data_IF_932661275437
#
_entry.id   IF_932661275437
#
_cell.length_a   1.000
_cell.length_b   1.000
_cell.length_c   1.000
_cell.angle_alpha   90.00
_cell.angle_beta   90.00
_cell.angle_gamma   90.00
#
_symmetry.space_group_name_H-M   'P 1'
#
loop_
_entity.id
_entity.type
_entity.pdbx_description
1 polymer ?
#
# COMPACT_ATOMS: atom_id res chain seq x y z
N UNK A 1 -22.54 3.71 -22.97
CA UNK A 1 -22.34 5.17 -23.85
C UNK A 1 -20.87 5.62 -22.89
N UNK A 2 -19.83 5.82 -23.73
CA UNK A 2 -18.42 5.66 -23.08
C UNK A 2 -18.37 6.85 -22.91
N UNK A 3 -18.09 7.59 -21.49
CA UNK A 3 -17.60 8.60 -21.00
C UNK A 3 -16.48 8.58 -21.73
N UNK A 4 -15.64 9.51 -22.54
CA UNK A 4 -14.34 9.49 -22.82
C UNK A 4 -13.24 10.41 -21.76
N UNK A 5 -12.79 9.17 -20.81
CA UNK A 5 -11.63 9.99 -20.26
C UNK A 5 -10.60 10.85 -20.72
N UNK A 6 -10.96 12.21 -20.85
CA UNK A 6 -10.08 12.84 -21.16
C UNK A 6 -8.74 12.76 -20.57
N UNK A 7 -7.87 13.13 -21.22
CA UNK A 7 -6.51 13.14 -20.57
C UNK A 7 -5.92 14.39 -20.97
N UNK A 8 -5.34 15.20 -20.58
CA UNK A 8 -4.15 16.03 -20.25
C UNK A 8 -2.76 16.12 -20.37
N UNK A 9 -2.20 16.37 -21.11
CA UNK A 9 -0.39 16.80 -21.22
C UNK A 9 -0.13 18.34 -20.04
N UNK A 10 0.26 18.02 -18.69
CA UNK A 10 0.53 19.21 -18.48
C UNK A 10 2.21 19.66 -18.24
N UNK A 11 2.86 18.71 -18.04
CA UNK A 11 4.68 18.93 -18.48
C UNK A 11 5.06 17.81 -19.04
N UNK A 12 5.97 18.06 -19.70
CA UNK A 12 6.99 17.30 -20.76
C UNK A 12 8.17 18.03 -20.64
N UNK A 13 8.96 17.12 -19.91
CA UNK A 13 10.07 17.67 -19.40
C UNK A 13 11.35 16.02 -19.72
N UNK A 14 12.78 16.31 -20.13
CA UNK A 14 13.85 15.21 -20.69
C UNK A 14 13.72 14.00 -19.93
N UNK A 15 13.13 13.80 -18.63
CA UNK A 15 13.20 12.82 -17.98
C UNK A 15 11.95 12.14 -17.00
N UNK A 16 10.90 13.22 -17.89
CA UNK A 16 9.86 12.61 -17.25
C UNK A 16 8.41 13.61 -18.03
N UNK A 17 7.17 12.71 -18.86
CA UNK A 17 5.73 13.21 -18.74
C UNK A 17 4.60 13.39 -17.96
N UNK A 18 4.17 14.58 -17.20
CA UNK A 18 2.91 14.81 -16.38
C UNK A 18 1.48 15.02 -17.26
N UNK A 19 0.85 13.79 -17.04
CA UNK A 19 -0.72 14.32 -17.28
C UNK A 19 -1.60 14.19 -16.03
N UNK A 20 -2.61 14.66 -16.36
CA UNK A 20 -3.67 14.29 -15.77
C UNK A 20 -5.07 13.98 -16.50
N UNK A 21 -5.86 13.34 -15.53
CA UNK A 21 -6.71 12.19 -16.39
C UNK A 21 -7.68 12.02 -15.19
N UNK A 22 -9.25 12.18 -15.94
CA UNK A 22 -10.45 11.99 -14.89
C UNK A 22 -10.15 10.62 -15.20
N UNK A 23 -10.47 9.77 -13.66
CA UNK A 23 -10.29 8.08 -13.34
C UNK A 23 -11.81 8.02 -12.71
N UNK A 24 -12.87 7.73 -13.50
CA UNK A 24 -13.96 7.07 -12.21
C UNK A 24 -14.61 8.77 -11.80
N UNK A 25 -14.48 9.88 -12.05
CA UNK A 25 -14.89 11.31 -11.55
C UNK A 25 -13.62 11.85 -10.85
N UNK A 26 -12.61 11.18 -10.81
CA UNK A 26 -11.62 11.74 -9.66
C UNK A 26 -10.36 12.37 -10.29
N UNK A 27 -9.93 13.20 -10.43
CA UNK A 27 -8.34 13.52 -10.70
C UNK A 27 -7.71 12.84 -10.58
N UNK A 28 -6.69 12.40 -11.57
CA UNK A 28 -5.51 11.37 -11.32
C UNK A 28 -4.66 12.48 -12.15
N UNK A 29 -2.91 12.68 -11.41
CA UNK A 29 -1.70 13.05 -11.99
C UNK A 29 -0.89 11.63 -11.79
N UNK A 30 -0.23 11.68 -13.14
CA UNK A 30 0.00 10.52 -13.35
C UNK A 30 1.83 10.80 -14.02
N UNK A 31 2.86 11.12 -13.48
CA UNK A 31 4.06 11.22 -14.02
C UNK A 31 4.57 9.68 -14.97
N UNK A 32 5.01 10.43 -16.01
CA UNK A 32 5.51 8.76 -16.55
C UNK A 32 7.63 9.19 -16.29
N UNK A 33 7.81 8.31 -15.81
CA UNK A 33 9.09 8.36 -15.43
C UNK A 33 10.25 7.82 -16.35
N UNK A 34 11.46 8.62 -16.62
CA UNK A 34 12.28 7.93 -17.52
C UNK A 34 13.51 8.46 -16.93
N UNK A 35 14.17 8.07 -15.90
CA UNK A 35 15.68 8.91 -15.08
C UNK A 35 16.62 8.80 -15.78
N UNK A 36 17.70 9.22 -15.59
CA UNK A 36 18.91 9.24 -16.23
C UNK A 36 19.99 8.05 -15.28
N UNK A 37 20.69 7.37 -15.98
CA UNK A 37 21.56 6.48 -15.44
C UNK A 37 22.36 7.18 -14.58
N UNK A 38 22.53 8.61 -14.77
CA UNK A 38 23.58 8.90 -13.77
C UNK A 38 22.65 9.77 -12.60
N UNK A 39 22.83 9.41 -11.64
CA UNK A 39 22.41 10.10 -10.65
C UNK A 39 22.65 11.34 -9.84
N UNK A 40 23.68 12.29 -10.91
CA UNK A 40 23.94 13.49 -10.62
C UNK A 40 23.05 14.52 -11.22
N UNK A 41 22.25 13.95 -12.51
CA UNK A 41 21.56 14.24 -13.25
C UNK A 41 20.27 14.02 -12.70
N UNK A 42 20.00 12.88 -12.42
CA UNK A 42 18.71 12.73 -11.20
C UNK A 42 18.37 13.76 -10.38
N UNK A 43 19.19 14.13 -9.74
CA UNK A 43 18.78 15.12 -8.74
C UNK A 43 17.86 16.11 -9.28
N UNK A 44 18.23 17.11 -10.46
CA UNK A 44 16.98 17.85 -11.01
C UNK A 44 15.95 17.34 -10.98
N UNK A 45 15.79 15.95 -11.65
CA UNK A 45 14.58 15.33 -11.89
C UNK A 45 13.78 15.10 -10.58
N UNK A 46 14.45 14.79 -9.13
CA UNK A 46 13.62 14.85 -8.00
C UNK A 46 13.43 16.06 -7.42
N UNK A 47 14.11 16.98 -7.74
CA UNK A 47 14.01 18.74 -7.26
C UNK A 47 12.68 19.19 -8.02
N UNK A 48 12.63 19.05 -9.68
CA UNK A 48 11.39 19.61 -10.14
C UNK A 48 10.12 18.64 -9.90
N UNK A 49 10.20 17.83 -9.63
CA UNK A 49 8.85 16.73 -9.12
C UNK A 49 8.60 16.66 -7.95
N UNK A 50 8.95 17.36 -6.64
CA UNK A 50 8.91 18.00 -5.63
C UNK A 50 7.94 19.44 -5.61
N UNK A 51 8.37 20.50 -6.51
CA UNK A 51 8.07 21.21 -6.82
C UNK A 51 6.76 21.26 -6.99
N UNK A 52 6.68 20.46 -8.39
CA UNK A 52 5.21 20.21 -9.07
C UNK A 52 4.36 20.05 -8.37
N UNK A 53 4.66 19.12 -7.18
CA UNK A 53 3.54 18.00 -6.32
C UNK A 53 2.89 19.41 -5.29
N UNK A 54 4.19 19.97 -5.24
CA UNK A 54 3.44 20.53 -3.86
C UNK A 54 2.48 21.68 -4.80
N UNK A 55 2.85 22.32 -5.92
CA UNK A 55 2.04 23.13 -6.63
C UNK A 55 0.61 22.59 -7.30
N UNK A 56 0.67 21.64 -6.70
CA UNK A 56 -0.91 20.49 -7.75
C UNK A 56 -0.63 19.59 -6.63
N UNK A 57 -1.57 19.78 -5.45
CA UNK A 57 -2.74 18.95 -4.42
C UNK A 57 -3.25 17.92 -5.11
N UNK A 58 -3.24 16.78 -4.67
CA UNK A 58 -4.34 15.60 -5.29
C UNK A 58 -3.67 14.31 -5.58
N UNK A 59 -4.44 13.56 -5.92
CA UNK A 59 -3.61 12.39 -6.15
C UNK A 59 -3.10 11.93 -6.99
N UNK A 60 -1.95 11.61 -6.78
CA UNK A 60 -0.10 11.06 -7.56
C UNK A 60 0.09 9.81 -7.71
N UNK A 61 0.22 9.55 -9.16
CA UNK A 61 1.09 8.39 -9.31
C UNK A 61 2.48 8.88 -10.28
N UNK A 62 3.35 7.87 -10.13
CA UNK A 62 4.66 7.92 -10.14
C UNK A 62 5.02 6.08 -10.74
N UNK A 63 5.00 6.29 -12.22
CA UNK A 63 5.19 4.82 -12.92
C UNK A 63 6.21 4.86 -14.14
N UNK A 64 7.27 3.93 -14.35
CA UNK A 64 8.18 4.01 -14.89
C UNK A 64 9.41 3.39 -14.61
N UNK A 65 10.61 3.95 -15.55
CA UNK A 65 11.92 3.54 -14.83
C UNK A 65 12.89 4.62 -14.09
N UNK A 66 13.08 4.36 -12.92
CA UNK A 66 13.84 5.31 -11.69
C UNK A 66 15.18 5.38 -12.18
N UNK A 67 15.52 4.45 -12.82
CA UNK A 67 17.31 4.15 -12.82
C UNK A 67 17.98 4.09 -11.68
N UNK A 68 16.95 3.37 -10.57
CA UNK A 68 17.31 3.69 -9.17
C UNK A 68 17.30 2.64 -8.21
N UNK A 69 17.82 2.17 -7.57
CA UNK A 69 17.09 1.12 -6.65
C UNK A 69 17.43 1.16 -4.94
N UNK A 70 16.50 1.15 -3.78
CA UNK A 70 16.40 1.46 -2.85
C UNK A 70 17.67 0.89 -2.08
N UNK A 71 18.00 -0.16 -2.35
CA UNK A 71 19.39 -0.20 -1.95
C UNK A 71 19.65 -1.79 -2.44
N UNK A 72 20.82 -2.38 -1.69
CA UNK A 72 21.19 -3.90 -1.85
C UNK A 72 20.79 -4.79 -2.59
N UNK A 73 19.70 -4.97 -1.49
CA UNK A 73 18.35 -6.05 -1.93
C UNK A 73 17.70 -5.61 -3.46
N UNK A 74 17.78 -5.04 -3.84
CA UNK A 74 17.10 -5.13 -5.35
C UNK A 74 18.28 -4.67 -6.85
N UNK A 75 19.26 -5.54 -5.63
CA UNK A 75 20.14 -5.70 -7.17
C UNK A 75 20.80 -7.01 -7.05
N UNK A 76 21.75 -7.79 -7.94
CA UNK A 76 22.30 -9.27 -7.70
C UNK A 76 23.20 -8.69 -9.00
N UNK A 77 24.14 -9.40 -8.81
CA UNK A 77 25.35 -9.46 -9.28
C UNK A 77 25.97 -8.01 -9.67
N UNK A 78 27.07 -8.42 -9.87
CA UNK A 78 28.14 -6.92 -9.46
C UNK A 78 28.15 -6.37 -8.61
N UNK A 79 29.01 -5.49 -8.68
CA UNK A 79 29.24 -4.86 -7.41
C UNK A 79 27.93 -3.63 -6.98
N UNK A 80 27.87 -3.84 -5.25
CA UNK A 80 26.87 -2.97 -4.47
C UNK A 80 26.57 -1.85 -5.38
N UNK A 81 25.24 -1.19 -4.92
CA UNK A 81 24.83 -0.07 -5.69
C UNK A 81 25.22 1.17 -4.95
N UNK A 82 25.31 1.87 -5.34
CA UNK A 82 26.02 3.57 -4.96
C UNK A 82 24.88 3.73 -3.68
N UNK A 83 25.33 4.02 -2.22
CA UNK A 83 24.64 4.44 -1.37
C UNK A 83 24.05 6.07 -1.62
N UNK A 84 24.93 6.76 -1.37
CA UNK A 84 24.76 8.08 -2.17
C UNK A 84 23.07 7.97 -2.87
N UNK A 85 23.17 6.97 -4.24
CA UNK A 85 22.13 7.06 -5.26
C UNK A 85 20.54 6.38 -4.17
N UNK A 86 21.51 5.89 -3.61
CA UNK A 86 20.36 4.55 -2.83
C UNK A 86 19.42 5.63 -1.79
N UNK A 87 20.12 6.53 -0.99
CA UNK A 87 19.66 7.09 -0.23
C UNK A 87 18.93 8.66 -1.11
N UNK A 88 19.65 9.15 -1.49
CA UNK A 88 18.58 10.50 -2.15
C UNK A 88 16.99 9.71 -3.04
N UNK A 89 16.98 8.69 -3.44
CA UNK A 89 16.03 8.25 -3.73
C UNK A 89 14.70 7.64 -2.80
N UNK A 90 15.28 7.11 -1.81
CA UNK A 90 14.41 6.45 -0.56
C UNK A 90 14.18 7.93 0.24
N UNK A 91 15.20 8.86 0.07
CA UNK A 91 14.48 10.44 0.69
C UNK A 91 13.24 11.25 0.02
N UNK A 92 14.06 11.16 -1.40
CA UNK A 92 12.79 11.54 -2.18
C UNK A 92 11.27 11.24 -2.37
N UNK A 93 11.23 9.10 -1.99
CA UNK A 93 10.30 8.77 -2.26
C UNK A 93 9.28 9.32 -0.62
N UNK A 94 9.91 9.39 0.38
CA UNK A 94 9.83 9.55 1.66
C UNK A 94 8.96 11.08 2.11
N UNK A 95 10.03 12.09 1.33
CA UNK A 95 9.49 13.34 1.46
C UNK A 95 8.10 13.43 0.84
N UNK A 96 7.92 12.75 -0.64
CA UNK A 96 6.57 13.38 -1.07
C UNK A 96 5.42 12.10 -0.48
N UNK A 97 5.94 11.64 0.30
CA UNK A 97 4.65 10.39 1.05
C UNK A 97 4.84 9.08 0.18
N UNK A 98 5.33 8.77 -0.69
CA UNK A 98 4.93 8.02 -1.71
C UNK A 98 4.94 6.47 -0.67
N UNK A 99 4.03 5.58 -1.82
CA UNK A 99 4.25 3.87 -1.84
C UNK A 99 4.47 3.55 -2.37
N UNK A 100 5.42 2.50 -2.60
CA UNK A 100 5.89 1.88 -3.54
C UNK A 100 4.49 0.66 -3.52
N UNK A 101 3.98 0.60 -4.56
CA UNK A 101 3.04 -0.36 -5.15
C UNK A 101 3.45 -1.85 -5.39
N UNK A 102 3.45 -2.97 -4.46
CA UNK A 102 3.81 -4.25 -4.41
C UNK A 102 3.17 -4.50 -5.78
N UNK A 103 4.77 -4.54 -6.63
CA UNK A 103 4.98 -5.13 -8.08
C UNK A 103 4.63 -6.93 -8.19
N UNK A 104 3.83 -8.00 -8.81
CA UNK A 104 3.83 -8.90 -9.03
C UNK A 104 3.99 -9.24 -9.97
N UNK A 105 5.17 -10.21 -9.70
CA UNK A 105 5.49 -11.18 -10.76
C UNK A 105 7.50 -11.14 -10.73
N UNK A 106 8.21 -10.81 -11.81
CA UNK A 106 9.40 -10.82 -11.49
C UNK A 106 10.02 -9.75 -10.75
N UNK A 107 10.56 -9.69 -9.66
CA UNK A 107 11.01 -8.93 -8.56
C UNK A 107 12.04 -8.27 -9.22
N UNK A 108 12.89 -8.27 -10.60
CA UNK A 108 14.10 -7.67 -11.03
C UNK A 108 13.41 -7.49 -12.49
N UNK A 109 13.61 -5.83 -12.20
CA UNK A 109 12.90 -5.77 -13.29
C UNK A 109 13.53 -5.30 -14.85
N UNK A 110 15.20 -5.39 -14.53
CA UNK A 110 15.94 -4.99 -15.47
C UNK A 110 16.89 -5.55 -15.45
N UNK A 111 17.81 -6.70 -16.39
CA UNK A 111 18.63 -7.60 -16.78
C UNK A 111 19.92 -7.01 -18.06
N UNK A 112 21.22 -7.26 -17.41
CA UNK A 112 22.09 -6.56 -18.34
C UNK A 112 22.00 -7.29 -19.72
N UNK A 113 21.23 -8.52 -19.76
CA UNK A 113 22.13 -9.07 -20.98
C UNK A 113 22.67 -10.42 -20.72
N UNK A 114 23.69 -10.61 -19.85
CA UNK A 114 24.90 -11.61 -19.19
C UNK A 114 24.55 -12.42 -18.61
N UNK A 115 25.35 -13.78 -19.18
CA UNK A 115 24.78 -15.30 -18.81
C UNK A 115 26.55 -15.44 -17.53
N UNK A 116 25.89 -16.20 -16.69
CA UNK A 116 26.75 -16.50 -15.78
C UNK A 116 27.23 -15.47 -14.78
N UNK A 117 28.27 -15.36 -14.19
CA UNK A 117 28.88 -14.82 -12.97
C UNK A 117 28.94 -13.18 -13.29
N UNK A 118 28.89 -12.92 -15.09
CA UNK A 118 28.72 -11.25 -15.76
C UNK A 118 27.18 -11.44 -15.42
N UNK A 119 25.92 -11.87 -15.01
CA UNK A 119 24.65 -11.60 -14.80
C UNK A 119 24.44 -10.22 -13.82
N UNK A 120 23.87 -9.22 -13.83
CA UNK A 120 23.39 -7.97 -13.02
C UNK A 120 21.82 -8.20 -13.12
N UNK A 121 21.23 -8.40 -12.80
CA UNK A 121 19.87 -7.94 -12.23
C UNK A 121 19.27 -6.93 -11.07
N UNK A 122 18.30 -6.00 -11.65
CA UNK A 122 18.21 -4.75 -10.95
C UNK A 122 16.74 -4.16 -10.87
N UNK A 123 16.51 -3.96 -9.69
CA UNK A 123 14.75 -3.52 -9.70
C UNK A 123 14.61 -1.83 -10.02
N UNK A 124 14.56 -1.46 -10.87
CA UNK A 124 14.49 0.07 -11.98
C UNK A 124 13.39 0.52 -12.02
N UNK A 125 12.14 -0.17 -12.33
CA UNK A 125 11.13 0.22 -12.44
C UNK A 125 9.88 0.05 -11.50
N UNK A 126 9.37 1.18 -11.65
CA UNK A 126 7.76 1.25 -9.98
C UNK A 126 6.83 2.02 -10.82
N UNK A 127 5.84 1.44 -9.82
CA UNK A 127 4.70 2.20 -9.27
C UNK A 127 4.42 2.84 -8.11
N UNK A 128 4.80 3.71 -7.94
CA UNK A 128 4.54 4.96 -6.55
C UNK A 128 3.33 5.54 -6.63
N UNK A 129 3.00 5.86 -5.61
CA UNK A 129 1.53 6.35 -5.43
C UNK A 129 1.60 7.07 -3.87
N UNK A 130 0.68 8.30 -3.82
CA UNK A 130 0.41 8.96 -2.49
C UNK A 130 -0.71 8.34 -1.97
N UNK A 131 -0.89 9.02 -0.82
CA UNK A 131 -2.20 8.66 0.26
C UNK A 131 -3.65 8.53 -0.47
N UNK A 132 -3.89 10.20 -1.05
CA UNK A 132 -5.20 9.92 -1.54
C UNK A 132 -5.34 9.32 -2.90
N UNK A 133 -4.63 8.92 -4.21
CA UNK A 133 -4.49 7.76 -5.28
C UNK A 133 -5.19 6.49 -4.18
N UNK A 134 -4.30 6.22 -3.50
CA UNK A 134 -4.64 5.23 -3.00
C UNK A 134 -5.98 5.56 -2.22
N UNK A 135 -6.22 6.38 -1.63
CA UNK A 135 -8.02 6.33 -1.16
C UNK A 135 -8.90 6.52 -2.19
N UNK A 136 -8.98 7.22 -3.01
CA UNK A 136 -9.60 7.54 -3.98
C UNK A 136 -10.21 5.80 -5.38
N UNK A 137 -8.64 5.26 -4.95
CA UNK A 137 -9.08 4.02 -5.96
C UNK A 137 -8.87 2.42 -5.13
N UNK A 138 -9.94 2.29 -4.50
CA UNK A 138 -9.92 0.66 -3.82
C UNK A 138 -8.77 0.02 -4.22
N UNK A 139 -8.72 -0.32 -5.10
CA UNK A 139 -7.41 -1.56 -5.89
C UNK A 139 -6.74 -0.71 -6.32
N UNK A 140 -5.58 -0.70 -6.07
CA UNK A 140 -4.56 -0.19 -6.90
C UNK A 140 -3.96 -1.61 -7.25
N UNK A 141 -2.90 -1.87 -8.68
CA UNK A 141 -2.49 -2.92 -8.45
C UNK A 141 -1.29 -3.20 -9.47
N UNK A 142 -0.05 -3.43 -9.50
CA UNK A 142 1.01 -3.44 -10.47
C UNK A 142 1.84 -4.59 -10.60
N UNK A 143 1.76 -5.31 -11.55
CA UNK A 143 2.48 -6.57 -12.57
C UNK A 143 3.43 -6.49 -13.36
N UNK A 144 4.65 -6.81 -13.41
CA UNK A 144 5.35 -7.22 -14.81
C UNK A 144 4.88 -8.15 -15.69
N UNK A 145 4.94 -7.89 -16.86
CA UNK A 145 5.10 -8.60 -18.19
C UNK A 145 6.24 -8.84 -18.25
N UNK A 146 6.22 -10.57 -18.99
CA UNK A 146 7.31 -11.10 -19.38
C UNK A 146 7.54 -10.13 -21.05
N UNK A 147 9.18 -9.91 -20.39
CA UNK A 147 10.05 -9.87 -21.41
C UNK A 147 10.51 -10.44 -22.47
N UNK A 148 10.58 -9.75 -23.88
CA UNK A 148 10.94 -10.43 -25.03
C UNK A 148 12.00 -10.22 -25.67
N UNK A 149 12.14 -9.09 -25.75
CA UNK A 149 13.17 -8.45 -26.48
C UNK A 149 13.74 -7.41 -25.88
N UNK A 150 13.43 -7.12 -24.40
CA UNK A 150 13.77 -5.97 -23.67
C UNK A 150 14.84 -6.42 -22.51
N UNK A 151 15.57 -5.51 -22.14
CA UNK A 151 16.48 -5.94 -20.85
C UNK A 151 15.16 -5.36 -19.71
N UNK A 152 14.44 -4.53 -19.94
CA UNK A 152 13.02 -4.62 -19.03
C UNK A 152 12.35 -5.45 -19.14
N UNK A 153 11.14 -5.57 -17.78
CA UNK A 153 10.46 -5.72 -17.76
C UNK A 153 9.16 -4.70 -18.42
N UNK A 154 8.40 -5.05 -18.83
CA UNK A 154 7.17 -3.66 -18.95
C UNK A 154 6.48 -3.90 -17.60
N UNK A 155 6.00 -3.02 -17.30
CA UNK A 155 4.90 -2.82 -15.93
C UNK A 155 3.59 -2.53 -16.03
N UNK A 156 2.84 -3.14 -15.96
CA UNK A 156 1.18 -3.09 -16.08
C UNK A 156 0.76 -2.51 -14.77
N UNK A 157 0.09 -1.11 -14.94
CA UNK A 157 -0.75 -0.85 -13.50
C UNK A 157 -1.92 -0.73 -13.87
N UNK A 158 -2.93 -1.29 -12.84
CA UNK A 158 -4.33 -1.13 -12.88
C UNK A 158 -4.91 -0.47 -11.96
N UNK A 159 -5.82 0.12 -11.75
CA UNK A 159 -6.81 0.93 -11.07
C UNK A 159 -8.15 0.82 -11.37
N UNK A 160 -8.74 0.02 -9.92
CA UNK A 160 -10.26 -0.05 -10.11
C UNK A 160 -11.08 0.39 -8.59
N UNK A 161 -12.08 0.28 -8.84
CA UNK A 161 -13.13 0.46 -8.03
C UNK A 161 -13.53 -0.57 -7.43
N UNK A 162 -13.64 -1.61 -7.11
CA UNK A 162 -14.29 -2.77 -6.53
C UNK A 162 -15.71 -2.09 -5.21
N UNK A 163 -16.82 -2.56 -6.40
CA UNK A 163 -18.12 -1.91 -5.41
C UNK A 163 -17.61 -3.34 -4.65
N UNK A 164 -18.05 -2.54 -2.77
CA UNK A 164 -17.48 -3.37 -1.80
C UNK A 164 -18.87 -4.35 -1.82
N UNK A 165 -19.05 -5.27 -2.02
CA UNK A 165 -20.20 -6.22 -1.80
C UNK A 165 -19.21 -7.68 -1.49
N UNK A 166 -17.78 -7.56 -1.05
CA UNK A 166 -17.70 -8.45 0.17
C UNK A 166 -17.40 -8.23 1.52
N UNK A 167 -18.59 -8.95 2.46
CA UNK A 167 -18.49 -9.13 3.34
C UNK A 167 -16.84 -9.59 4.31
N UNK A 168 -16.40 -8.54 5.36
CA UNK A 168 -15.29 -8.49 5.65
C UNK A 168 -15.00 -10.20 6.23
N UNK A 169 -14.14 -10.60 5.82
CA UNK A 169 -13.92 -12.26 6.31
C UNK A 169 -12.75 -11.78 7.59
N UNK A 170 -13.90 -11.99 8.70
CA UNK A 170 -13.60 -12.02 9.84
C UNK A 170 -12.11 -12.44 10.81
N UNK A 171 -10.94 -11.57 10.66
CA UNK A 171 -9.80 -11.82 11.08
C UNK A 171 -9.95 -11.96 12.47
N UNK A 172 -8.94 -12.82 13.23
CA UNK A 172 -8.62 -12.84 14.19
C UNK A 172 -8.14 -11.56 15.12
N UNK A 173 -8.21 -10.49 15.90
CA UNK A 173 -7.68 -8.95 16.40
C UNK A 173 -6.62 -9.79 17.67
N UNK A 174 -5.55 -9.17 17.15
CA UNK A 174 -4.85 -9.40 18.60
C UNK A 174 -5.53 -8.38 19.71
N UNK A 175 -6.31 -7.09 19.72
CA UNK A 175 -6.58 -6.74 20.75
C UNK A 175 -7.84 -7.46 21.50
N UNK A 176 -7.87 -8.90 20.79
CA UNK A 176 -9.26 -9.35 21.62
C UNK A 176 -8.33 -10.33 22.79
N UNK A 177 -7.59 -10.88 22.56
CA UNK A 177 -6.76 -11.51 23.29
C UNK A 177 -6.03 -11.16 24.72
N UNK A 178 -6.44 -9.70 24.31
CA UNK A 178 -5.48 -8.58 25.37
C UNK A 178 -6.89 -8.53 26.39
N UNK A 179 -8.26 -8.70 26.11
CA UNK A 179 -9.43 -8.30 27.14
C UNK A 179 -9.74 -10.20 27.81
N UNK A 180 -9.96 -10.11 29.00
CA UNK A 180 -10.12 -11.02 30.06
C UNK A 180 -10.67 -11.94 29.94
N UNK A 181 -12.34 -11.71 28.76
CA UNK A 181 -13.36 -12.14 28.22
C UNK A 181 -12.95 -13.50 27.34
N UNK A 182 -12.01 -13.06 26.74
CA UNK A 182 -11.77 -13.70 25.57
C UNK A 182 -11.79 -15.52 25.01
N UNK A 183 -11.14 -15.35 26.38
CA UNK A 183 -10.94 -17.32 26.18
C UNK A 183 -12.64 -17.78 26.60
N UNK A 184 -13.50 -16.91 27.64
CA UNK A 184 -14.43 -17.41 28.01
C UNK A 184 -15.40 -17.37 26.73
N UNK A 185 -15.43 -16.60 26.23
CA UNK A 185 -16.19 -16.41 24.77
C UNK A 185 -16.01 -17.49 23.73
N UNK A 186 -14.80 -17.96 23.48
CA UNK A 186 -14.03 -18.93 22.37
C UNK A 186 -14.90 -20.41 22.98
N UNK A 187 -14.50 -20.77 24.55
CA UNK A 187 -14.35 -22.09 25.45
C UNK A 187 -16.07 -22.29 24.50
N UNK A 188 -16.83 -21.64 25.25
CA UNK A 188 -18.17 -21.15 25.06
C UNK A 188 -18.40 -21.30 23.75
N UNK A 189 -18.42 -20.28 22.60
CA UNK A 189 -18.29 -21.01 21.12
C UNK A 189 -17.96 -22.33 21.00
N UNK A 190 -16.92 -23.39 21.43
CA UNK A 190 -16.28 -24.53 21.16
C UNK A 190 -17.31 -25.29 21.54
N UNK A 191 -17.94 -25.09 22.81
CA UNK A 191 -19.33 -25.68 23.21
C UNK A 191 -20.16 -26.60 22.46
N UNK A 192 -20.39 -26.04 21.49
CA UNK A 192 -21.88 -25.61 20.95
C UNK A 192 -21.95 -27.22 20.57
N UNK A 193 -22.81 -27.98 20.08
CA UNK A 193 -22.87 -29.66 19.87
C UNK A 193 -22.81 -29.47 18.24
N UNK A 194 -21.72 -30.39 17.59
CA UNK A 194 -21.66 -30.44 16.52
C UNK A 194 -21.79 -32.09 16.00
N UNK A 195 -22.46 -32.53 15.05
CA UNK A 195 -22.47 -33.45 14.41
C UNK A 195 -21.83 -33.56 12.82
N UNK A 196 -21.04 -35.13 12.62
CA UNK A 196 -20.50 -35.49 11.23
C UNK A 196 -19.32 -35.60 11.60
N UNK A 197 -18.74 -36.18 10.35
CA UNK A 197 -17.02 -36.58 10.40
C UNK A 197 -16.28 -35.14 10.99
N UNK A 198 -15.17 -35.68 11.13
CA UNK A 198 -13.80 -34.56 12.14
C UNK A 198 -13.93 -33.11 11.31
N UNK A 199 -14.08 -33.54 10.35
CA UNK A 199 -13.89 -32.25 9.29
C UNK A 199 -15.27 -31.20 9.06
N UNK A 200 -16.36 -32.28 9.13
CA UNK A 200 -17.17 -31.37 9.10
C UNK A 200 -17.47 -30.77 10.74
N UNK A 201 -17.34 -31.34 11.90
CA UNK A 201 -17.60 -31.07 13.60
C UNK A 201 -16.51 -30.10 13.46
N UNK A 202 -14.99 -29.49 12.71
CA UNK A 202 -13.91 -28.58 13.10
C UNK A 202 -14.42 -27.62 12.15
N UNK A 203 -15.01 -27.53 10.65
CA UNK A 203 -15.94 -26.35 10.07
C UNK A 203 -16.93 -25.83 11.19
N UNK A 204 -17.58 -27.11 12.19
CA UNK A 204 -19.04 -25.98 12.37
C UNK A 204 -18.02 -25.34 13.98
N UNK A 205 -17.61 -25.85 14.58
CA UNK A 205 -16.87 -25.32 15.71
C UNK A 205 -16.04 -24.03 15.31
N UNK A 206 -15.64 -24.25 14.14
CA UNK A 206 -14.85 -22.83 13.74
C UNK A 206 -15.96 -21.60 13.00
N UNK A 207 -16.27 -22.01 12.63
CA UNK A 207 -17.94 -21.27 12.39
C UNK A 207 -18.83 -20.70 13.75
N UNK A 208 -18.71 -21.48 14.55
CA UNK A 208 -19.62 -20.96 15.68
C UNK A 208 -18.42 -20.01 16.55
N UNK A 209 -17.20 -20.24 16.67
CA UNK A 209 -15.98 -19.47 17.19
C UNK A 209 -16.36 -17.93 16.62
N UNK A 210 -16.10 -18.03 15.28
CA UNK A 210 -16.47 -16.73 14.38
C UNK A 210 -17.57 -15.82 14.78
N UNK A 211 -18.86 -16.60 14.59
CA UNK A 211 -20.02 -15.51 14.78
C UNK A 211 -20.22 -14.94 16.32
N UNK A 212 -19.58 -15.65 17.18
CA UNK A 212 -19.31 -14.95 18.61
C UNK A 212 -19.20 -13.90 18.97
N UNK A 213 -17.44 -14.21 18.24
CA UNK A 213 -16.61 -13.30 18.44
C UNK A 213 -16.86 -12.32 17.40
N UNK A 214 -18.01 -12.20 16.76
CA UNK A 214 -18.38 -10.93 15.41
C UNK A 214 -19.28 -10.18 16.44
N UNK A 215 -20.18 -11.13 17.19
CA UNK A 215 -21.34 -10.22 18.39
C UNK A 215 -20.41 -9.56 19.49
N UNK A 216 -19.62 -10.30 20.03
CA UNK A 216 -18.43 -10.04 21.13
C UNK A 216 -17.64 -9.07 20.67
N UNK A 217 -16.67 -8.69 19.62
CA UNK A 217 -16.16 -7.68 19.29
C UNK A 217 -17.35 -6.13 18.85
N UNK A 218 -18.32 -6.60 18.63
CA UNK A 218 -19.39 -4.98 17.99
C UNK A 218 -19.65 -4.41 19.61
N UNK A 219 -20.02 -5.39 20.37
CA UNK A 219 -20.88 -4.94 21.93
C UNK A 219 -19.77 -5.03 22.89
N UNK A 220 -18.36 -5.41 22.97
CA UNK A 220 -17.41 -4.65 23.91
C UNK A 220 -16.57 -4.12 22.78
N UNK A 221 -15.96 -4.20 22.23
CA UNK A 221 -14.90 -3.27 21.41
C UNK A 221 -15.43 -2.29 20.51
N UNK A 222 -16.75 -2.07 19.95
CA UNK A 222 -17.29 -1.56 19.14
C UNK A 222 -16.47 -0.42 17.92
N UNK A 223 -16.31 0.53 17.98
CA UNK A 223 -15.42 1.70 17.38
C UNK A 223 -14.36 2.30 18.08
N UNK A 224 -13.17 1.37 18.09
CA UNK A 224 -12.09 1.69 18.86
C UNK A 224 -11.50 3.45 19.02
N UNK A 225 -11.75 4.02 18.35
CA UNK A 225 -11.20 5.12 17.97
C UNK A 225 -12.60 6.09 18.66
N UNK A 226 -13.58 5.98 18.98
CA UNK A 226 -14.46 6.64 18.91
C UNK A 226 -14.19 6.10 20.43
N UNK A 227 -13.68 5.29 20.93
CA UNK A 227 -13.84 4.96 22.87
C UNK A 227 -12.80 5.77 23.43
N UNK A 228 -11.30 5.66 22.50
CA UNK A 228 -10.70 6.73 22.94
C UNK A 228 -10.80 7.93 23.19
N UNK A 229 -11.31 8.71 21.88
CA UNK A 229 -11.72 9.87 22.15
C UNK A 229 -13.08 10.48 23.42
N UNK A 230 -13.85 9.29 23.61
CA UNK A 230 -14.70 9.41 24.26
C UNK A 230 -14.46 9.59 26.08
N UNK A 231 -13.31 8.78 25.93
CA UNK A 231 -12.56 8.55 27.29
C UNK A 231 -11.53 9.48 27.65
N UNK A 232 -10.77 10.20 26.66
CA UNK A 232 -10.11 11.23 26.78
C UNK A 232 -10.72 12.57 26.98
N UNK A 233 -11.72 12.92 26.40
CA UNK A 233 -12.68 13.67 26.95
C UNK A 233 -13.00 13.71 28.26
N UNK A 234 -13.75 12.61 28.69
CA UNK A 234 -13.94 12.15 29.71
C UNK A 234 -12.89 12.67 31.50
N UNK A 235 -11.46 12.41 30.96
CA UNK A 235 -10.54 12.55 31.43
C UNK A 235 -10.63 14.13 31.37
N UNK A 236 -10.35 14.82 30.39
CA UNK A 236 -10.77 16.49 30.16
C UNK A 236 -11.52 17.01 31.20
N UNK A 237 -12.98 16.36 30.89
CA UNK A 237 -13.79 16.92 31.64
C UNK A 237 -13.47 16.52 33.52
N UNK A 238 -12.79 15.76 33.65
CA UNK A 238 -12.55 15.41 35.16
C UNK A 238 -11.54 16.31 35.60
N UNK A 239 -10.67 16.54 34.82
CA UNK A 239 -8.75 17.47 34.97
C UNK A 239 -9.85 18.98 34.66
N UNK A 240 -10.77 19.13 34.22
CA UNK A 240 -11.52 20.54 33.97
C UNK A 240 -12.07 20.59 35.57
N UNK A 241 -12.80 19.97 36.41
CA UNK A 241 -13.31 20.11 37.45
C UNK A 241 -12.44 20.77 38.37
N UNK A 242 -12.54 22.07 39.75
CA UNK A 242 -11.45 22.17 40.55
C UNK A 242 -11.96 21.07 41.67
N UNK A 243 -12.80 20.48 42.08
CA UNK A 243 -12.85 19.54 42.81
C UNK A 243 -12.95 18.03 42.62
N UNK A 244 -12.02 17.68 42.00
CA UNK A 244 -12.26 16.36 41.57
C UNK A 244 -11.49 15.79 42.41
N UNK A 245 -11.57 14.57 42.75
CA UNK A 245 -10.57 13.66 43.40
C UNK A 245 -9.68 13.09 43.08
N UNK A 246 -7.99 13.00 43.27
CA UNK A 246 -6.76 12.41 43.37
C UNK A 246 -7.46 10.68 42.36
N UNK A 247 -8.13 9.65 43.68
CA UNK A 247 -8.77 8.69 42.60
C UNK A 247 -9.59 8.65 41.48
N UNK A 248 -10.65 9.47 41.61
CA UNK A 248 -11.15 10.20 40.63
C UNK A 248 -10.16 10.08 39.27
N UNK A 249 -9.45 10.90 39.05
CA UNK A 249 -8.62 11.61 38.05
C UNK A 249 -7.67 9.49 37.60
N UNK A 250 -7.31 9.03 38.76
CA UNK A 250 -6.48 8.03 38.35
C UNK A 250 -7.28 7.34 37.49
N UNK A 251 -8.44 7.06 38.37
CA UNK A 251 -9.54 5.97 37.54
C UNK A 251 -9.69 6.29 36.56
N UNK A 252 -9.86 7.83 36.09
CA UNK A 252 -10.32 7.81 34.52
C UNK A 252 -9.06 7.89 33.37
N UNK A 253 -7.90 8.15 33.80
CA UNK A 253 -6.06 8.05 33.72
C UNK A 253 -6.12 6.37 32.91
N UNK A 254 -6.41 5.48 33.99
CA UNK A 254 -6.73 4.35 33.67
C UNK A 254 -6.71 3.74 32.50
N UNK A 255 -8.11 4.51 32.61
CA UNK A 255 -8.92 3.84 31.44
C UNK A 255 -9.10 4.45 30.13
N UNK A 256 -8.36 5.74 29.84
CA UNK A 256 -7.85 5.60 29.12
C UNK A 256 -6.35 5.39 28.26
N UNK A 257 -5.41 5.00 29.53
CA UNK A 257 -4.60 4.23 28.86
C UNK A 257 -5.05 2.77 28.71
N UNK A 258 -5.98 2.06 29.28
CA UNK A 258 -6.39 0.89 28.56
C UNK A 258 -6.79 0.55 27.07
N UNK A 259 -8.19 2.06 26.71
CA UNK A 259 -8.05 2.26 25.34
C UNK A 259 -7.23 2.33 24.25
N UNK A 260 -6.12 3.06 24.78
CA UNK A 260 -4.96 3.64 23.84
C UNK A 260 -4.11 2.13 23.60
N UNK A 261 -4.15 1.41 24.81
CA UNK A 261 -3.56 0.15 24.46
C UNK A 261 -4.08 -0.88 23.46
N UNK A 262 -5.74 -1.13 23.46
CA UNK A 262 -6.15 -1.45 22.61
C UNK A 262 -5.92 -1.03 21.33
N UNK A 263 -6.50 0.06 20.95
CA UNK A 263 -5.97 1.04 19.68
C UNK A 263 -4.81 0.68 19.45
N UNK A 264 -3.62 1.39 19.96
CA UNK A 264 -2.29 0.55 19.37
C UNK A 264 -1.93 -1.00 18.69
N UNK A 265 -2.73 -2.05 19.65
CA UNK A 265 -2.63 -3.34 18.97
C UNK A 265 -3.47 -3.08 18.09
N UNK A 266 -4.45 -2.58 17.46
CA UNK A 266 -5.33 -2.37 16.53
C UNK A 266 -4.70 -2.38 15.69
N UNK A 267 -3.93 -1.09 16.01
CA UNK A 267 -2.80 -0.27 14.64
C UNK A 267 -1.80 -1.30 14.71
N UNK A 268 -1.15 -1.72 15.68
CA UNK A 268 0.06 -3.10 14.80
C UNK A 268 -0.40 -3.85 14.75
N UNK A 269 -1.57 -4.25 14.45
CA UNK A 269 -1.95 -5.47 13.90
C UNK A 269 -2.23 -5.49 11.92
N UNK A 270 -2.87 -3.58 11.77
CA UNK A 270 -2.74 -3.42 10.88
C UNK A 270 -1.53 -3.47 9.96
N UNK A 271 -0.38 -2.91 10.43
CA UNK A 271 0.49 -1.95 9.84
C UNK A 271 1.63 -3.42 9.86
N UNK A 272 1.18 -4.43 10.31
CA UNK A 272 1.86 -5.69 10.79
C UNK A 272 3.84 -5.07 10.51
N UNK A 273 4.05 -4.23 11.35
CA UNK A 273 5.65 -3.64 11.78
C UNK A 273 5.78 -4.29 12.63
N UNK A 274 7.00 -5.02 12.93
CA UNK A 274 7.63 -5.85 13.92
C UNK A 274 8.72 -4.89 14.64
N UNK A 275 9.24 -3.55 14.03
CA UNK A 275 10.31 -2.91 14.87
C UNK A 275 9.89 -1.27 14.66
N UNK A 276 9.56 -1.15 15.95
CA UNK A 276 8.96 0.23 16.65
C UNK A 276 9.31 0.18 18.12
N UNK A 277 10.65 1.00 17.83
CA UNK A 277 10.82 1.57 19.55
C UNK A 277 9.74 2.70 19.34
N UNK A 278 9.58 3.06 20.90
CA UNK A 278 7.92 3.32 20.65
C UNK A 278 7.60 5.07 20.98
N UNK A 279 8.47 5.29 20.26
CA UNK A 279 8.82 7.31 19.90
C UNK A 279 7.83 8.05 18.89
N UNK A 280 7.28 7.13 17.95
CA UNK A 280 6.51 8.00 17.03
C UNK A 280 5.12 7.40 17.00
N UNK A 281 4.55 7.68 17.66
CA UNK A 281 2.90 7.30 17.74
C UNK A 281 2.13 8.05 16.72
N UNK A 282 1.26 7.87 16.11
CA UNK A 282 0.29 8.50 15.05
C UNK A 282 1.12 9.38 13.58
N UNK A 283 1.80 9.07 13.43
CA UNK A 283 2.16 9.77 11.82
C UNK A 283 1.53 9.98 10.83
N UNK A 284 1.24 10.69 10.18
CA UNK A 284 0.77 10.27 8.36
C UNK A 284 1.09 9.47 7.98
N UNK A 285 2.37 9.12 7.71
CA UNK A 285 3.15 7.40 7.95
C UNK A 285 2.12 6.41 7.88
N UNK A 286 2.47 6.13 9.17
CA UNK A 286 1.19 5.32 9.35
C UNK A 286 -0.11 4.73 8.87
N UNK A 287 -1.19 6.14 8.65
CA UNK A 287 -2.28 6.10 8.24
C UNK A 287 -2.15 5.90 7.11
N UNK A 288 -0.86 6.03 6.27
CA UNK A 288 -0.78 5.67 4.33
C UNK A 288 -0.28 4.55 4.78
N UNK A 289 0.90 4.00 5.24
CA UNK A 289 1.09 2.63 5.27
C UNK A 289 -0.10 1.70 5.15
N UNK A 290 -1.28 2.11 6.49
CA UNK A 290 -2.42 1.12 6.47
C UNK A 290 -3.32 0.99 5.06
N UNK A 291 -3.96 2.32 4.83
CA UNK A 291 -4.21 2.66 3.47
C UNK A 291 -3.51 1.75 2.50
N UNK A 292 -2.56 2.13 1.58
CA UNK A 292 -1.68 1.40 1.18
C UNK A 292 -1.71 -0.38 1.20
N UNK A 293 -1.47 -0.63 2.42
CA UNK A 293 -1.86 -2.31 2.73
C UNK A 293 -3.87 -2.68 2.34
N UNK A 294 -4.14 -1.63 2.89
CA UNK A 294 -5.65 -2.54 2.36
C UNK A 294 -6.62 -2.06 1.03
N UNK A 295 -5.95 -1.15 0.27
CA UNK A 295 -5.36 -1.40 -1.07
C UNK A 295 -4.87 -2.35 -1.65
N UNK A 296 -3.53 -2.65 -1.39
CA UNK A 296 -2.64 -3.76 -2.14
C UNK A 296 -3.03 -5.31 -1.98
N UNK A 297 -3.22 -5.50 -0.45
CA UNK A 297 -3.24 -7.08 -0.09
C UNK A 297 -4.86 -7.47 -0.91
N UNK A 298 -5.09 -6.65 -1.51
CA UNK A 298 -6.49 -7.63 -2.21
C UNK A 298 -5.83 -8.99 -2.72
N UNK A 299 -6.13 -10.02 -3.50
CA UNK A 299 -5.99 -11.17 -3.68
C UNK A 299 -6.32 -10.77 -5.20
N UNK A 300 -4.85 -10.20 -6.07
CA UNK A 300 -5.49 -9.53 -7.51
C UNK A 300 -5.58 -10.89 -8.13
N UNK A 301 -5.20 -12.16 -7.90
CA UNK A 301 -4.81 -13.66 -8.82
C UNK A 301 -4.42 -14.77 -7.81
N UNK A 302 -4.91 -15.39 -8.43
CA UNK A 302 -4.34 -17.14 -7.92
C UNK A 302 -3.96 -17.91 -8.66
N UNK A 303 -2.38 -18.06 -8.47
CA UNK A 303 -1.55 -19.48 -9.14
C UNK A 303 -1.55 -20.31 -8.60
N UNK A 304 -1.78 -21.64 -9.41
CA UNK A 304 -1.57 -22.97 -9.28
C UNK A 304 -0.98 -23.86 -10.14
N UNK A 305 0.19 -24.52 -9.57
CA UNK A 305 1.26 -24.89 -10.36
C UNK A 305 1.40 -24.07 -11.66
N UNK A 306 1.90 -23.02 -11.67
CA UNK A 306 2.34 -21.88 -12.67
C UNK A 306 1.33 -21.54 -13.57
N UNK A 307 0.22 -21.95 -13.05
CA UNK A 307 -0.77 -21.31 -14.08
C UNK A 307 -1.48 -20.21 -13.20
N UNK A 308 -1.65 -18.67 -13.77
CA UNK A 308 -2.35 -17.87 -13.28
C UNK A 308 -3.99 -17.58 -13.31
N UNK A 309 -5.04 -17.77 -12.80
CA UNK A 309 -6.33 -17.42 -13.66
C UNK A 309 -6.46 -16.75 -13.66
N UNK A 310 -7.08 -16.82 -15.01
CA UNK A 310 -7.15 -15.24 -15.39
C UNK A 310 -8.62 -14.70 -15.45
N UNK A 311 -8.63 -13.42 -14.66
CA UNK A 311 -10.12 -12.54 -15.17
C UNK A 311 -10.30 -12.47 -16.39
N UNK A 312 -11.45 -12.65 -16.95
CA UNK A 312 -11.89 -12.78 -18.20
C UNK A 312 -12.35 -11.31 -18.15
N UNK A 313 -11.50 -10.04 -18.95
CA UNK A 313 -12.03 -8.75 -19.44
C UNK A 313 -10.96 -8.45 -20.08
N UNK A 314 -11.69 -8.57 -21.65
CA UNK A 314 -10.82 -8.00 -22.92
C UNK A 314 -11.60 -6.93 -23.22
N UNK A 315 -10.09 -6.06 -23.01
CA UNK A 315 -9.71 -4.66 -23.44
C UNK A 315 -8.30 -3.83 -22.96
N UNK A 316 -7.13 -4.62 -23.29
CA UNK A 316 -5.94 -4.37 -22.56
C UNK A 316 -4.82 -4.38 -23.46
N UNK A 317 -5.11 -4.50 -24.70
CA UNK A 317 -3.46 -4.85 -25.49
C UNK A 317 -3.36 -3.26 -26.40
N UNK A 318 -4.19 -2.06 -26.48
CA UNK A 318 -4.31 -1.12 -27.35
C UNK A 318 -3.07 -0.21 -26.66
N UNK A 319 -3.54 0.32 -25.60
CA UNK A 319 -2.66 1.35 -24.18
C UNK A 319 -1.55 1.51 -24.58
N UNK A 320 -1.14 -0.02 -24.23
CA UNK A 320 0.29 -0.22 -24.06
C UNK A 320 1.27 -0.52 -24.90
N UNK A 321 0.76 -0.78 -26.15
CA UNK A 321 1.46 -0.75 -27.28
C UNK A 321 1.55 0.09 -27.76
N UNK A 322 0.33 1.45 -27.80
CA UNK A 322 0.81 2.69 -28.26
C UNK A 322 1.81 3.79 -27.32
N UNK A 323 1.64 3.15 -26.03
CA UNK A 323 2.99 4.32 -25.70
C UNK A 323 4.15 4.00 -25.45
N UNK A 324 4.07 2.98 -25.67
CA UNK A 324 5.81 1.92 -25.67
C UNK A 324 6.57 2.61 -27.06
N UNK A 325 5.76 2.65 -28.05
CA UNK A 325 5.88 2.90 -29.45
C UNK A 325 6.09 4.19 -29.12
N UNK A 326 5.44 5.69 -28.58
CA UNK A 326 5.22 6.88 -28.24
C UNK A 326 6.40 6.92 -27.77
N UNK A 327 6.78 6.80 -26.41
CA UNK A 327 7.85 6.96 -25.94
C UNK A 327 9.55 6.52 -26.39
N UNK A 328 9.04 5.37 -27.43
CA UNK A 328 10.41 5.13 -28.21
C UNK A 328 10.64 5.86 -29.46
N UNK A 329 9.42 6.62 -29.75
CA UNK A 329 9.56 7.85 -31.07
C UNK A 329 9.78 8.99 -30.40
N UNK A 330 9.66 9.50 -29.91
CA UNK A 330 9.84 10.70 -29.11
C UNK A 330 11.73 10.02 -28.31
N UNK A 331 11.80 9.84 -27.92
CA UNK A 331 13.42 9.32 -26.88
C UNK A 331 14.07 8.55 -28.06
N UNK A 332 14.14 8.03 -29.38
CA UNK A 332 14.86 7.84 -30.24
C UNK A 332 15.14 9.09 -31.36
N UNK A 333 14.16 9.39 -31.45
CA UNK A 333 14.27 10.72 -32.71
C UNK A 333 15.57 11.73 -31.77
N UNK A 334 15.93 11.94 -30.94
CA UNK A 334 16.96 13.03 -30.10
C UNK A 334 17.83 12.69 -29.70
N UNK A 335 18.54 11.22 -30.12
CA UNK A 335 19.73 10.29 -29.83
C UNK A 335 20.46 10.36 -31.01
N UNK A 336 20.15 10.84 -32.67
CA UNK A 336 20.86 11.72 -33.66
C UNK A 336 21.03 12.59 -34.30
N UNK A 337 20.83 13.93 -33.20
CA UNK A 337 21.38 15.05 -33.40
C UNK A 337 22.54 15.47 -32.73
#
# INVERSE_FOLDING_TARGET
MGRSDSSRVLFEEDQFVIISVQVQGSNLYIAFVYASTSYLTRRSLWSRLHIIVDSLPGAWLFVGDFNAVMGAHEKKGGNLPSDTSCSEFVEWINKLCLIDIPTSGSFYTWYNGLVGSGAIYQRLDRCLGNSECLVNWDSVSCRTLPRLSSDHHPILVELGNTVRLLKPNLKFHEMWSLHQDCRAVVQRAWGYPAHGDAMRILFFKLRSVKKDLRIWNKDVFGNVHTRVSTTCKALEDVQVNPNHSPEEELAAQRTLMSELTLEEAFWKEKVRVKWMTDSDRNTEFFFNMVKARRSTNKIVSLTHEGVRAKRRNSWRIWLLISFIAYMKQILVVRTMS
#
